data_IF_190859645896
#
_entry.id   IF_190859645896
#
_cell.length_a   1.000
_cell.length_b   1.000
_cell.length_c   1.000
_cell.angle_alpha   90.00
_cell.angle_beta   90.00
_cell.angle_gamma   90.00
#
_symmetry.space_group_name_H-M   'P 1'
#
loop_
_entity.id
_entity.type
_entity.pdbx_description
1 polymer ?
#
# COMPACT_ATOMS: atom_id res chain seq x y z
N UNK A 1 -46.58 -21.83 38.56
CA UNK A 1 -45.51 -21.01 40.20
C UNK A 1 -46.10 -21.92 40.92
N UNK A 2 -45.33 -22.84 41.12
CA UNK A 2 -44.73 -23.78 41.56
C UNK A 2 -43.08 -23.93 42.23
N UNK A 3 -42.57 -24.28 43.18
CA UNK A 3 -40.93 -24.71 44.06
C UNK A 3 -40.72 -26.11 43.01
N UNK A 4 -39.29 -26.31 43.90
CA UNK A 4 -38.29 -26.37 44.44
C UNK A 4 -37.27 -26.29 44.28
N UNK A 5 -35.47 -26.08 44.53
CA UNK A 5 -34.77 -26.77 44.75
C UNK A 5 -33.72 -26.94 43.47
N UNK A 6 -32.33 -27.33 43.80
CA UNK A 6 -31.38 -27.93 44.32
C UNK A 6 -29.68 -27.42 43.94
N UNK A 7 -28.84 -26.79 44.97
CA UNK A 7 -27.53 -27.45 45.14
C UNK A 7 -26.68 -26.96 44.17
N UNK A 8 -25.32 -26.69 45.01
CA UNK A 8 -23.75 -26.30 44.86
C UNK A 8 -22.83 -27.36 44.38
N UNK A 9 -21.74 -26.55 43.81
CA UNK A 9 -20.56 -26.97 43.89
C UNK A 9 -19.33 -25.95 43.57
N UNK A 10 -18.22 -25.59 44.71
CA UNK A 10 -17.76 -25.18 44.20
C UNK A 10 -16.04 -25.54 43.79
N UNK A 11 -15.27 -24.75 43.47
CA UNK A 11 -13.58 -24.60 43.86
C UNK A 11 -12.73 -24.00 42.67
N UNK A 12 -11.97 -22.92 43.91
CA UNK A 12 -10.76 -22.81 44.32
C UNK A 12 -10.13 -21.96 42.47
N UNK A 13 -9.98 -20.61 43.02
CA UNK A 13 -8.37 -19.72 42.70
C UNK A 13 -7.26 -20.51 43.08
N UNK A 14 -6.00 -20.54 42.57
CA UNK A 14 -4.90 -20.61 42.95
C UNK A 14 -3.50 -19.55 42.57
N UNK A 15 -3.44 -18.51 42.75
CA UNK A 15 -2.04 -17.28 42.57
C UNK A 15 -0.65 -18.24 43.45
N UNK A 16 0.40 -17.91 43.09
CA UNK A 16 1.71 -18.10 43.59
C UNK A 16 2.58 -19.30 42.79
N UNK A 17 3.59 -18.52 42.46
CA UNK A 17 4.74 -17.81 42.89
C UNK A 17 5.92 -17.37 42.23
N UNK A 18 6.87 -16.28 42.75
CA UNK A 18 7.97 -16.46 41.83
C UNK A 18 9.35 -17.18 41.21
N UNK A 19 10.28 -16.79 41.05
CA UNK A 19 11.63 -17.09 41.20
C UNK A 19 12.15 -18.30 39.75
N UNK A 20 13.41 -17.61 39.24
CA UNK A 20 14.27 -16.77 39.01
C UNK A 20 15.61 -17.09 37.56
N UNK A 21 15.96 -16.12 36.94
CA UNK A 21 17.47 -16.21 36.59
C UNK A 21 18.28 -16.94 35.76
N UNK A 22 18.36 -16.42 34.39
CA UNK A 22 19.88 -16.59 33.73
C UNK A 22 20.80 -17.94 33.76
N UNK A 23 21.01 -18.23 32.73
CA UNK A 23 22.05 -18.70 31.94
C UNK A 23 21.72 -19.44 30.56
N UNK A 24 22.35 -18.91 29.08
CA UNK A 24 23.79 -19.38 28.98
C UNK A 24 23.80 -20.55 28.75
N UNK A 25 24.06 -21.36 28.07
CA UNK A 25 25.44 -22.16 27.08
C UNK A 25 25.08 -22.25 25.35
N UNK A 26 26.78 -22.74 25.28
CA UNK A 26 26.81 -22.35 23.86
C UNK A 26 26.46 -24.06 22.99
N UNK A 27 26.80 -24.40 21.90
CA UNK A 27 26.81 -25.47 20.92
C UNK A 27 27.44 -27.19 21.72
N UNK A 28 27.23 -27.70 21.39
CA UNK A 28 28.18 -28.76 20.23
C UNK A 28 27.21 -29.87 19.60
N UNK A 29 27.64 -30.18 18.53
CA UNK A 29 27.59 -32.16 18.07
C UNK A 29 26.41 -32.86 18.72
N UNK A 30 25.19 -33.56 17.81
CA UNK A 30 24.70 -34.54 18.07
C UNK A 30 25.29 -35.32 16.23
N UNK A 31 26.16 -36.31 16.48
CA UNK A 31 26.11 -36.95 15.08
C UNK A 31 25.08 -38.13 14.95
N UNK A 32 24.67 -38.71 13.89
CA UNK A 32 23.93 -39.79 13.88
C UNK A 32 24.09 -40.60 12.59
N UNK A 33 24.48 -41.90 12.54
CA UNK A 33 24.63 -42.40 11.38
C UNK A 33 23.52 -42.78 10.60
N UNK A 34 24.47 -43.07 9.35
CA UNK A 34 23.50 -43.77 8.17
C UNK A 34 23.07 -45.20 8.80
N UNK A 35 22.07 -45.76 8.23
CA UNK A 35 22.34 -47.11 7.27
C UNK A 35 21.82 -47.11 6.07
N UNK A 36 22.74 -48.12 5.20
CA UNK A 36 22.97 -48.57 3.82
C UNK A 36 21.54 -49.35 3.86
N UNK A 37 20.88 -49.25 2.08
CA UNK A 37 20.33 -50.38 1.60
C UNK A 37 19.67 -49.67 0.54
N UNK A 38 20.13 -49.59 -0.63
CA UNK A 38 20.06 -50.25 -1.78
C UNK A 38 19.09 -50.40 -2.71
N UNK A 39 19.00 -49.74 -4.00
CA UNK A 39 18.49 -50.46 -5.48
C UNK A 39 16.97 -50.51 -6.05
N UNK A 40 17.38 -49.47 -6.90
CA UNK A 40 15.48 -49.32 -7.53
C UNK A 40 16.00 -48.18 -8.66
N UNK A 41 16.42 -48.78 -9.72
CA UNK A 41 16.39 -47.94 -11.04
C UNK A 41 14.71 -47.59 -11.59
N UNK A 42 14.41 -47.05 -12.08
CA UNK A 42 13.69 -46.98 -12.73
C UNK A 42 13.74 -45.18 -13.63
N UNK A 43 14.23 -45.42 -14.78
CA UNK A 43 14.28 -44.09 -16.14
C UNK A 43 12.59 -43.58 -16.23
N UNK A 44 12.23 -42.63 -16.44
CA UNK A 44 11.30 -42.45 -16.73
C UNK A 44 11.18 -40.94 -17.53
N UNK A 45 11.62 -41.36 -18.97
CA UNK A 45 11.45 -40.12 -20.08
C UNK A 45 10.30 -39.71 -20.70
N UNK A 46 10.27 -38.38 -20.27
CA UNK A 46 8.95 -37.34 -21.19
C UNK A 46 9.07 -37.14 -21.98
N UNK A 47 9.24 -37.17 -23.08
CA UNK A 47 9.20 -36.63 -24.56
C UNK A 47 8.72 -35.15 -24.39
N UNK A 48 9.25 -34.06 -24.93
CA UNK A 48 8.29 -32.83 -25.73
C UNK A 48 8.07 -32.97 -26.79
N UNK A 49 6.80 -33.50 -27.53
CA UNK A 49 6.56 -32.96 -28.71
C UNK A 49 6.26 -31.65 -28.62
N UNK A 50 6.65 -30.94 -29.68
CA UNK A 50 6.37 -29.81 -30.34
C UNK A 50 5.81 -29.38 -31.75
N UNK A 51 4.67 -29.22 -31.64
CA UNK A 51 4.16 -28.94 -32.94
C UNK A 51 2.68 -27.45 -32.82
N UNK A 52 3.04 -27.16 -33.55
CA UNK A 52 2.10 -25.99 -34.54
C UNK A 52 2.00 -24.35 -34.23
N UNK A 53 2.99 -24.00 -34.91
CA UNK A 53 2.67 -22.68 -35.81
C UNK A 53 1.33 -22.68 -36.10
N UNK A 54 0.99 -21.27 -36.17
CA UNK A 54 -0.35 -20.26 -37.38
C UNK A 54 -1.33 -20.48 -37.67
N UNK A 55 -2.58 -19.75 -37.93
CA UNK A 55 -3.35 -19.28 -38.97
C UNK A 55 -3.48 -18.07 -38.72
N UNK A 56 -2.98 -17.03 -39.16
CA UNK A 56 -3.57 -15.92 -40.37
C UNK A 56 -4.66 -15.26 -40.05
N UNK A 57 -4.39 -13.96 -39.79
CA UNK A 57 -5.31 -12.50 -40.18
C UNK A 57 -6.21 -12.84 -41.40
N UNK A 58 -7.00 -12.42 -41.71
CA UNK A 58 -7.91 -11.69 -42.99
C UNK A 58 -8.17 -10.56 -42.89
N UNK A 59 -7.91 -9.89 -43.97
CA UNK A 59 -8.21 -8.21 -44.18
C UNK A 59 -9.53 -8.46 -45.18
N UNK A 60 -10.89 -7.52 -45.45
CA UNK A 60 -11.07 -7.38 -45.78
C UNK A 60 -11.50 -7.82 -47.35
N UNK A 61 -12.55 -7.29 -47.79
CA UNK A 61 -13.52 -7.04 -48.80
C UNK A 61 -14.75 -5.49 -48.86
N UNK A 62 -14.42 -4.26 -49.18
CA UNK A 62 -15.10 -3.24 -49.29
C UNK A 62 -15.99 -3.10 -50.59
N UNK A 63 -17.18 -3.40 -50.49
CA UNK A 63 -18.42 -3.21 -51.54
C UNK A 63 -19.68 -3.79 -51.33
N UNK A 64 -20.11 -2.77 -50.08
CA UNK A 64 -21.81 -3.02 -50.23
C UNK A 64 -22.22 -1.12 -49.97
N UNK A 65 -22.48 -0.48 -51.54
CA UNK A 65 -23.47 0.26 -51.78
C UNK A 65 -25.04 0.28 -51.40
N UNK A 66 -25.56 0.38 -50.31
CA UNK A 66 -27.08 0.42 -50.30
C UNK A 66 -27.51 1.75 -50.67
N UNK A 67 -28.53 2.06 -51.59
CA UNK A 67 -28.97 3.30 -52.39
C UNK A 67 -30.20 3.66 -51.93
N UNK A 68 -30.66 4.58 -50.64
CA UNK A 68 -31.67 4.93 -50.20
C UNK A 68 -32.92 5.38 -51.09
N UNK A 69 -34.60 5.07 -50.54
CA UNK A 69 -35.24 5.74 -51.35
C UNK A 69 -35.68 6.64 -50.50
N UNK A 70 -36.25 7.81 -50.83
CA UNK A 70 -36.52 9.18 -50.36
C UNK A 70 -38.12 9.06 -50.20
N UNK A 71 -38.65 9.34 -48.99
CA UNK A 71 -40.25 9.13 -48.77
C UNK A 71 -40.38 10.87 -47.40
N UNK A 72 -40.19 11.62 -47.90
CA UNK A 72 -41.14 12.35 -47.31
C UNK A 72 -41.56 12.61 -45.96
N UNK A 73 -41.43 13.26 -44.97
CA UNK A 73 -41.72 14.12 -43.75
C UNK A 73 -41.18 15.54 -43.66
N UNK A 74 -41.57 16.78 -43.60
CA UNK A 74 -40.38 17.68 -43.76
C UNK A 74 -40.22 17.86 -41.77
N UNK A 75 -38.93 18.25 -41.09
CA UNK A 75 -38.67 18.39 -39.89
C UNK A 75 -39.51 19.64 -39.17
N UNK A 76 -40.23 18.94 -37.84
CA UNK A 76 -40.31 20.45 -37.62
C UNK A 76 -39.51 21.83 -36.78
N UNK A 77 -39.83 22.72 -37.08
CA UNK A 77 -39.27 23.66 -36.72
C UNK A 77 -38.90 24.01 -35.28
N UNK A 78 -37.80 23.84 -35.07
CA UNK A 78 -37.44 23.60 -33.52
C UNK A 78 -36.51 24.65 -33.34
N UNK A 79 -37.24 25.93 -32.99
CA UNK A 79 -36.24 27.55 -32.38
C UNK A 79 -35.14 27.00 -31.59
N UNK A 80 -34.05 26.87 -32.24
CA UNK A 80 -33.07 27.17 -30.85
C UNK A 80 -33.15 28.53 -30.24
N UNK A 81 -32.66 27.83 -28.73
CA UNK A 81 -32.60 29.46 -28.14
C UNK A 81 -31.77 29.99 -28.18
N UNK A 82 -31.12 30.96 -28.38
CA UNK A 82 -29.74 31.30 -28.17
C UNK A 82 -28.99 30.82 -27.34
N UNK A 83 -27.46 30.71 -26.99
CA UNK A 83 -26.77 30.19 -26.37
C UNK A 83 -26.56 30.95 -25.32
N UNK A 84 -27.49 30.20 -24.32
CA UNK A 84 -27.23 30.67 -22.89
C UNK A 84 -25.64 30.86 -22.66
N UNK A 85 -25.15 31.93 -22.86
CA UNK A 85 -23.74 32.15 -22.01
C UNK A 85 -23.62 31.28 -20.36
N UNK A 86 -23.66 30.42 -20.31
CA UNK A 86 -23.34 29.54 -18.70
C UNK A 86 -22.06 30.94 -18.33
N UNK A 87 -21.91 31.92 -18.15
CA UNK A 87 -21.16 32.32 -16.99
C UNK A 87 -20.37 30.95 -15.93
N UNK A 88 -19.64 30.57 -17.05
CA UNK A 88 -18.47 29.18 -15.61
C UNK A 88 -18.12 30.32 -14.90
N UNK A 89 -18.40 30.71 -13.48
CA UNK A 89 -17.72 31.36 -12.29
C UNK A 89 -17.02 30.49 -11.56
N UNK A 90 -16.53 29.42 -12.20
CA UNK A 90 -15.62 28.57 -11.62
C UNK A 90 -14.58 28.56 -12.69
N UNK A 91 -13.64 29.24 -12.31
CA UNK A 91 -12.17 29.73 -12.76
C UNK A 91 -11.16 28.28 -12.44
N UNK A 92 -11.32 26.83 -12.95
CA UNK A 92 -10.50 26.18 -12.96
C UNK A 92 -8.94 27.52 -12.57
N UNK A 93 -8.39 26.36 -11.40
CA UNK A 93 -7.33 27.52 -11.24
C UNK A 93 -5.96 27.20 -12.71
N UNK A 94 -6.26 28.41 -13.61
CA UNK A 94 -4.78 28.72 -14.70
C UNK A 94 -3.63 27.59 -14.20
N UNK A 95 -3.65 26.16 -14.29
CA UNK A 95 -2.11 25.53 -14.36
C UNK A 95 -1.10 26.92 -15.25
N UNK A 96 0.13 27.51 -14.33
CA UNK A 96 0.81 28.35 -15.11
C UNK A 96 1.79 27.65 -15.81
N UNK A 97 1.88 28.58 -16.62
CA UNK A 97 3.04 27.86 -17.49
C UNK A 97 4.68 27.46 -16.90
N UNK A 98 5.39 26.51 -17.11
CA UNK A 98 6.44 26.04 -16.30
C UNK A 98 7.52 27.72 -16.79
N UNK A 99 8.38 27.76 -15.76
CA UNK A 99 9.45 28.50 -16.01
C UNK A 99 10.28 28.35 -16.92
N UNK A 100 10.73 28.73 -18.45
CA UNK A 100 11.83 28.07 -19.19
C UNK A 100 12.96 27.11 -18.27
N UNK A 101 13.22 26.53 -18.94
CA UNK A 101 14.67 26.06 -18.60
C UNK A 101 15.72 27.00 -18.52
N UNK A 102 16.26 27.02 -17.44
CA UNK A 102 17.77 27.57 -17.57
C UNK A 102 18.42 26.76 -17.59
N UNK A 103 18.80 26.28 -18.63
CA UNK A 103 20.10 25.44 -19.07
C UNK A 103 21.32 26.03 -18.08
N UNK A 104 21.47 26.14 -17.23
CA UNK A 104 22.56 27.13 -16.34
C UNK A 104 23.81 26.12 -17.02
N UNK A 105 25.36 26.43 -17.53
CA UNK A 105 26.49 26.36 -18.16
C UNK A 105 27.04 25.48 -16.70
N UNK A 106 27.51 24.31 -16.51
CA UNK A 106 27.16 23.84 -15.36
C UNK A 106 28.87 24.49 -14.37
N UNK A 107 28.18 25.50 -13.41
CA UNK A 107 29.24 26.09 -12.52
C UNK A 107 29.88 25.22 -11.53
N UNK A 108 30.84 25.01 -11.59
CA UNK A 108 31.64 24.39 -10.72
C UNK A 108 30.74 23.99 -9.24
N UNK A 109 30.03 22.61 -9.28
CA UNK A 109 29.23 21.89 -8.51
C UNK A 109 30.54 22.19 -7.17
N UNK A 110 29.75 22.45 -5.81
CA UNK A 110 30.37 22.53 -4.98
C UNK A 110 30.83 21.15 -4.52
N UNK A 111 31.91 21.29 -3.36
CA UNK A 111 32.35 20.05 -2.86
C UNK A 111 31.45 19.58 -1.77
N UNK A 112 31.26 17.96 -1.86
CA UNK A 112 30.14 17.80 -0.69
C UNK A 112 31.37 17.73 0.83
N UNK A 113 31.54 18.98 1.71
CA UNK A 113 32.05 18.20 2.65
C UNK A 113 31.49 17.34 3.90
N UNK A 114 32.65 16.88 4.47
CA UNK A 114 31.86 15.29 5.30
C UNK A 114 31.41 16.04 6.47
N UNK A 115 31.97 17.17 7.20
CA UNK A 115 31.21 17.68 8.36
C UNK A 115 29.90 17.96 8.10
N UNK A 116 29.22 19.19 6.82
CA UNK A 116 28.23 19.26 6.54
C UNK A 116 27.25 18.06 6.01
N UNK A 117 27.80 17.15 5.82
CA UNK A 117 26.54 15.86 5.60
C UNK A 117 26.46 15.28 7.12
N UNK A 118 27.69 15.36 7.89
CA UNK A 118 27.54 14.31 8.97
C UNK A 118 26.48 15.36 9.75
N UNK A 119 26.35 16.90 9.63
CA UNK A 119 24.96 17.48 10.19
C UNK A 119 23.62 17.34 9.87
N UNK A 120 24.18 16.92 8.58
CA UNK A 120 22.49 16.97 7.55
C UNK A 120 21.98 15.41 8.39
N UNK A 121 22.74 14.26 8.29
CA UNK A 121 22.48 12.84 9.72
C UNK A 121 21.79 12.94 10.37
N UNK A 122 22.67 14.21 11.35
CA UNK A 122 22.10 14.32 12.66
C UNK A 122 21.01 15.53 12.77
N UNK A 123 20.81 16.43 11.94
CA UNK A 123 19.49 16.88 11.54
C UNK A 123 18.09 16.20 11.55
N UNK A 124 18.54 15.03 10.09
CA UNK A 124 17.63 14.22 9.94
C UNK A 124 17.42 13.11 10.77
N UNK A 125 18.19 13.02 12.15
CA UNK A 125 17.98 11.65 13.31
C UNK A 125 16.83 12.64 14.47
N UNK A 126 17.30 13.57 14.58
CA UNK A 126 16.64 14.81 15.38
C UNK A 126 15.12 14.83 15.11
N UNK A 127 14.94 15.11 13.88
CA UNK A 127 13.56 15.07 13.31
C UNK A 127 13.03 13.93 13.44
N UNK A 128 13.54 12.83 13.38
CA UNK A 128 12.44 11.22 13.38
C UNK A 128 12.92 11.11 14.60
N UNK A 129 13.48 11.00 15.99
CA UNK A 129 13.12 11.40 17.51
C UNK A 129 12.24 12.24 17.89
N UNK A 130 11.99 13.34 17.50
CA UNK A 130 10.37 14.36 17.58
C UNK A 130 9.51 13.32 16.61
N UNK A 131 9.26 12.83 15.65
CA UNK A 131 8.53 11.96 15.30
C UNK A 131 7.96 10.58 16.03
N UNK A 132 9.03 10.21 16.89
CA UNK A 132 8.91 8.97 17.63
C UNK A 132 8.18 9.55 19.97
N UNK A 133 8.88 10.25 19.55
CA UNK A 133 8.36 11.25 20.96
C UNK A 133 6.71 12.04 20.96
N UNK A 134 6.29 12.25 19.40
CA UNK A 134 5.32 12.54 19.30
C UNK A 134 3.90 11.61 18.95
N UNK A 135 4.40 10.43 18.34
CA UNK A 135 3.62 9.98 17.79
C UNK A 135 2.48 9.32 19.04
N UNK A 136 1.14 9.30 18.37
CA UNK A 136 0.30 8.29 18.80
C UNK A 136 -0.12 7.10 18.74
N UNK A 137 0.81 6.31 19.89
CA UNK A 137 0.68 4.96 20.06
C UNK A 137 -0.64 4.47 19.80
N UNK A 138 -1.94 5.02 20.14
CA UNK A 138 -3.39 4.04 20.59
C UNK A 138 -4.15 4.26 18.97
N UNK A 139 -3.63 5.31 18.71
CA UNK A 139 -4.04 5.86 16.94
C UNK A 139 -3.26 5.14 16.36
N UNK A 140 -2.27 4.42 16.51
CA UNK A 140 -0.88 3.94 15.39
C UNK A 140 -1.52 2.01 15.81
N UNK A 141 -1.79 1.33 16.52
CA UNK A 141 -2.51 0.18 17.42
C UNK A 141 -4.30 0.22 16.31
N UNK A 142 -4.93 1.29 16.69
CA UNK A 142 -5.97 1.22 16.19
C UNK A 142 -6.02 0.93 14.47
N UNK A 143 -5.39 1.80 14.02
CA UNK A 143 -4.42 1.70 12.57
C UNK A 143 -4.03 0.54 12.40
N UNK A 144 -3.31 0.01 12.98
CA UNK A 144 -2.23 -1.28 12.83
C UNK A 144 -3.75 -2.75 13.05
N UNK A 145 -4.51 -2.51 14.13
CA UNK A 145 -5.94 -3.78 14.20
C UNK A 145 -6.26 -3.78 12.94
N UNK A 146 -7.07 -2.59 12.65
CA UNK A 146 -8.05 -2.60 11.47
C UNK A 146 -7.09 -2.88 10.23
N UNK A 147 -6.00 -2.87 9.67
CA UNK A 147 -5.15 -3.64 8.96
C UNK A 147 -5.39 -4.98 8.92
N UNK A 148 -5.20 -5.58 10.45
CA UNK A 148 -4.76 -6.80 10.80
C UNK A 148 -6.04 -7.93 10.50
N UNK A 149 -7.58 -6.92 11.04
CA UNK A 149 -8.88 -7.36 10.59
C UNK A 149 -9.86 -6.93 9.27
N UNK A 150 -8.44 -6.73 8.17
CA UNK A 150 -9.28 -6.37 6.90
C UNK A 150 -9.66 -7.62 6.58
N UNK A 151 -11.35 -7.59 6.09
CA UNK A 151 -11.58 -8.90 5.48
C UNK A 151 -11.47 -8.68 3.94
N UNK A 152 -10.88 -7.85 3.30
CA UNK A 152 -11.04 -7.91 1.88
C UNK A 152 -9.03 -7.50 1.96
N UNK A 153 -9.41 -6.97 0.38
CA UNK A 153 -7.92 -6.53 -0.11
C UNK A 153 -7.38 -5.25 0.31
N UNK A 154 -6.38 -4.72 0.87
CA UNK A 154 -5.69 -3.54 1.49
C UNK A 154 -5.34 -2.66 0.24
N UNK A 155 -5.62 -1.62 -0.38
CA UNK A 155 -4.83 -0.63 -0.98
C UNK A 155 -4.65 0.71 -0.77
N UNK A 156 -3.32 0.54 -1.07
CA UNK A 156 -2.50 1.65 -0.72
C UNK A 156 -2.28 2.82 -1.78
N UNK A 157 -2.88 3.91 -1.77
CA UNK A 157 -2.83 5.21 -2.57
C UNK A 157 -1.99 6.33 -1.98
N UNK A 158 -1.13 7.20 -2.89
CA UNK A 158 -0.64 8.42 -2.47
C UNK A 158 0.31 9.10 -4.07
N UNK A 159 0.09 10.54 -3.66
CA UNK A 159 0.88 11.06 -4.99
C UNK A 159 2.40 11.14 -4.81
N UNK A 160 2.89 11.25 -5.62
CA UNK A 160 4.52 11.93 -5.87
C UNK A 160 5.03 10.97 -4.94
N UNK A 161 5.85 11.73 -4.08
CA UNK A 161 6.99 10.84 -3.29
C UNK A 161 5.78 10.01 -1.95
N UNK A 162 4.67 10.12 -1.82
CA UNK A 162 3.94 9.65 -0.83
C UNK A 162 3.65 8.31 -1.50
N UNK A 163 2.79 8.78 -2.90
CA UNK A 163 2.88 7.45 -3.83
C UNK A 163 3.90 6.42 -3.90
N UNK A 164 5.36 6.78 -3.97
CA UNK A 164 6.25 5.40 -4.09
C UNK A 164 6.45 4.99 -2.65
N UNK A 165 6.06 5.94 -1.84
CA UNK A 165 5.96 5.37 -0.12
C UNK A 165 4.91 3.74 -0.24
N UNK A 166 3.78 4.48 -0.44
CA UNK A 166 2.61 3.63 -0.59
C UNK A 166 2.15 2.35 -1.64
N UNK A 167 3.32 2.70 -2.68
CA UNK A 167 3.41 1.15 -3.57
C UNK A 167 4.36 0.33 -2.81
N UNK A 168 5.51 0.96 -2.27
CA UNK A 168 6.72 -0.11 -1.81
C UNK A 168 5.63 -0.59 -0.39
N UNK A 169 4.88 0.00 0.21
CA UNK A 169 3.81 -0.29 1.95
C UNK A 169 3.03 -1.67 1.02
N UNK A 170 2.47 -1.25 -0.27
CA UNK A 170 1.70 -2.38 -0.74
C UNK A 170 2.81 -3.72 -1.17
N UNK A 171 4.25 -3.46 -1.86
CA UNK A 171 4.49 -4.58 -2.34
C UNK A 171 4.64 -5.29 -0.72
N UNK A 172 5.21 -4.87 0.33
CA UNK A 172 5.71 -5.30 1.11
C UNK A 172 4.69 -6.28 2.18
N UNK A 173 3.45 -5.16 1.99
CA UNK A 173 2.44 -6.20 2.82
C UNK A 173 1.98 -7.65 1.75
N UNK A 174 2.01 -7.06 0.28
CA UNK A 174 1.87 -8.41 -0.30
C UNK A 174 2.73 -9.55 -0.13
N UNK A 175 3.66 -9.46 -0.02
CA UNK A 175 4.99 -10.73 -0.27
C UNK A 175 4.80 -11.26 0.83
N UNK A 176 4.25 -10.63 1.82
CA UNK A 176 3.77 -11.75 3.58
C UNK A 176 3.03 -12.57 3.40
N UNK A 177 1.72 -12.75 2.00
CA UNK A 177 1.19 -13.46 1.80
C UNK A 177 -0.02 -14.22 2.21
N UNK A 178 -0.55 -13.08 4.00
CA UNK A 178 -1.61 -13.05 4.41
C UNK A 178 -2.37 -12.52 4.50
N UNK A 179 -2.43 -10.85 3.86
CA UNK A 179 -2.89 -10.33 3.48
C UNK A 179 -3.32 -9.83 1.79
N UNK A 180 -3.99 -9.65 0.93
CA UNK A 180 -3.89 -8.93 -0.25
C UNK A 180 -4.30 -7.81 -0.05
N UNK A 181 -2.88 -7.33 -1.20
CA UNK A 181 -2.52 -5.75 -1.05
C UNK A 181 -1.78 -5.19 -2.42
N UNK A 182 -2.87 -4.18 -2.87
CA UNK A 182 -1.93 -3.49 -3.97
C UNK A 182 -2.05 -1.93 -3.78
N UNK A 183 -1.02 -1.57 -4.93
CA UNK A 183 -0.88 0.54 -5.12
C UNK A 183 -2.11 0.54 -6.24
N UNK A 184 -2.72 1.46 -5.65
CA UNK A 184 -4.32 2.02 -6.49
C UNK A 184 -3.76 3.61 -6.62
N UNK A 185 -2.95 3.35 -7.91
CA UNK A 185 -2.78 4.84 -8.27
C UNK A 185 -3.87 5.86 -8.22
N UNK A 186 -4.10 7.12 -7.58
CA UNK A 186 -5.14 7.71 -7.46
C UNK A 186 -5.72 8.42 -8.49
N UNK A 187 -4.97 8.91 -9.79
CA UNK A 187 -5.35 9.43 -11.20
C UNK A 187 -5.96 8.30 -11.61
N UNK A 188 -5.15 7.26 -11.77
CA UNK A 188 -5.88 6.26 -12.78
C UNK A 188 -7.25 5.38 -12.25
N UNK A 189 -7.22 5.33 -10.83
CA UNK A 189 -8.39 4.76 -10.30
C UNK A 189 -9.68 5.36 -10.37
N UNK A 190 -9.73 6.71 -10.68
CA UNK A 190 -11.06 7.74 -10.70
C UNK A 190 -11.27 7.36 -12.58
N UNK A 191 -9.99 6.83 -12.91
CA UNK A 191 -10.42 6.53 -14.95
C UNK A 191 -10.87 4.82 -14.97
N UNK A 192 -11.14 4.20 -14.15
CA UNK A 192 -11.31 3.12 -14.11
C UNK A 192 -11.01 2.04 -12.86
N UNK A 193 -9.63 2.26 -12.83
CA UNK A 193 -8.90 1.12 -11.43
C UNK A 193 -9.77 0.97 -10.06
N UNK A 194 -10.83 2.35 -9.71
CA UNK A 194 -11.52 1.81 -8.88
C UNK A 194 -12.47 0.52 -8.54
N UNK A 195 -12.69 0.20 -10.29
CA UNK A 195 -13.33 -1.37 -10.09
C UNK A 195 -12.63 -2.17 -9.61
N UNK A 196 -11.43 -2.56 -9.13
CA UNK A 196 -10.98 -3.36 -8.56
C UNK A 196 -11.28 -3.12 -6.89
N UNK A 197 -11.72 -2.28 -6.79
CA UNK A 197 -12.36 -1.94 -4.60
C UNK A 197 -13.63 -2.47 -4.64
N UNK A 198 -14.05 -3.64 -3.66
CA UNK A 198 -14.89 -4.20 -3.49
C UNK A 198 -15.55 -3.57 -1.96
N UNK A 199 -16.78 -3.62 -1.58
CA UNK A 199 -17.16 -3.78 0.10
C UNK A 199 -16.37 -4.38 0.89
N UNK A 200 -15.82 -4.15 2.25
CA UNK A 200 -15.05 -4.82 2.72
C UNK A 200 -13.42 -4.70 2.59
N UNK A 201 -12.99 -3.96 1.72
CA UNK A 201 -11.39 -3.51 1.40
C UNK A 201 -11.38 -2.18 2.05
N UNK A 202 -9.90 -2.32 2.11
CA UNK A 202 -9.23 -0.83 2.94
C UNK A 202 -8.61 0.03 1.60
N UNK A 203 -8.81 1.10 2.02
CA UNK A 203 -8.06 1.97 1.14
C UNK A 203 -7.05 3.04 2.01
N UNK A 204 -5.82 2.68 2.03
CA UNK A 204 -5.11 3.76 2.97
C UNK A 204 -3.91 4.88 2.14
N UNK A 205 -4.63 6.06 2.85
CA UNK A 205 -4.61 7.17 1.78
C UNK A 205 -3.00 7.65 2.49
N UNK A 206 -1.70 7.80 1.94
CA UNK A 206 -0.92 8.57 2.10
C UNK A 206 -0.67 10.01 1.77
N UNK A 207 -1.16 11.15 2.39
CA UNK A 207 -0.84 12.72 2.07
C UNK A 207 0.33 13.10 3.37
N UNK A 208 0.81 14.00 2.88
CA UNK A 208 1.69 14.87 3.97
C UNK A 208 0.91 16.18 4.40
N UNK A 209 0.44 17.00 3.34
CA UNK A 209 -0.88 18.12 3.60
C UNK A 209 -2.20 17.56 3.91
N UNK A 210 -2.50 15.93 3.99
CA UNK A 210 -3.81 15.81 3.78
C UNK A 210 -5.44 16.62 2.88
N UNK A 211 -4.20 17.37 1.60
CA UNK A 211 -4.94 18.20 1.09
C UNK A 211 -4.90 17.91 -0.57
N UNK A 212 -3.92 16.89 -1.25
CA UNK A 212 -3.99 16.29 -2.28
C UNK A 212 -5.23 15.78 -2.87
N UNK A 213 -5.47 16.90 -4.01
CA UNK A 213 -7.09 16.78 -4.54
C UNK A 213 -7.20 15.34 -5.26
N UNK A 214 -6.10 14.58 -5.45
CA UNK A 214 -6.52 13.28 -6.34
C UNK A 214 -6.70 12.67 -5.34
N UNK A 215 -6.34 12.48 -4.34
CA UNK A 215 -6.96 11.65 -2.88
C UNK A 215 -8.36 12.29 -3.03
N UNK A 216 -8.45 13.28 -2.27
CA UNK A 216 -9.89 14.18 -1.54
C UNK A 216 -10.66 13.52 -2.82
N UNK A 217 -10.79 13.52 -4.01
CA UNK A 217 -11.53 13.23 -4.87
C UNK A 217 -11.51 11.68 -5.13
N UNK A 218 -10.42 10.67 -4.61
CA UNK A 218 -10.60 9.95 -4.79
C UNK A 218 -11.59 8.97 -3.68
N UNK A 219 -11.40 9.73 -2.29
CA UNK A 219 -11.83 9.73 -1.13
C UNK A 219 -13.72 9.10 -1.18
N UNK A 220 -14.63 9.89 -1.91
CA UNK A 220 -16.35 10.14 -1.93
C UNK A 220 -16.60 8.27 -2.68
N UNK A 221 -15.36 8.70 -3.64
CA UNK A 221 -15.61 7.05 -4.80
C UNK A 221 -15.39 6.22 -3.99
N UNK A 222 -14.63 5.95 -3.53
CA UNK A 222 -13.96 4.85 -2.53
C UNK A 222 -14.85 4.11 -1.92
N UNK A 223 -15.37 5.18 -0.63
CA UNK A 223 -16.09 5.43 0.24
C UNK A 223 -17.65 4.71 -0.42
N UNK A 224 -18.20 4.92 -1.27
CA UNK A 224 -19.47 4.42 -2.15
C UNK A 224 -19.25 3.32 -2.68
N UNK A 225 -18.20 2.74 -2.96
CA UNK A 225 -17.80 1.20 -3.37
C UNK A 225 -17.82 0.22 -1.75
N UNK A 226 -18.03 1.18 -0.51
CA UNK A 226 -18.07 0.45 0.55
C UNK A 226 -16.36 -0.32 1.38
N UNK A 227 -15.82 0.55 0.27
CA UNK A 227 -14.29 0.09 1.51
C UNK A 227 -13.72 1.62 2.48
N UNK A 228 -13.88 0.83 3.89
CA UNK A 228 -12.84 1.69 4.61
C UNK A 228 -11.90 2.25 4.61
N UNK A 229 -11.72 3.80 5.05
CA UNK A 229 -11.14 4.69 4.78
C UNK A 229 -9.87 4.91 6.12
N UNK A 230 -8.22 5.20 5.62
CA UNK A 230 -7.44 5.15 6.35
C UNK A 230 -6.55 6.34 5.77
N UNK A 231 -6.00 6.99 6.38
CA UNK A 231 -5.00 7.90 6.38
C UNK A 231 -4.28 8.10 7.48
N UNK A 232 -2.85 8.68 6.64
CA UNK A 232 -1.45 8.70 7.35
C UNK A 232 -1.25 10.30 6.64
N UNK A 233 -0.93 10.91 7.47
CA UNK A 233 -1.12 12.64 7.43
C UNK A 233 0.44 13.21 8.22
N UNK A 234 0.90 14.28 8.34
CA UNK A 234 1.42 14.81 9.14
C UNK A 234 0.90 16.48 9.41
N UNK A 235 0.24 17.14 8.68
CA UNK A 235 -0.48 18.27 8.61
C UNK A 235 -1.27 18.02 10.10
N UNK A 236 -1.69 18.95 10.88
CA UNK A 236 -2.54 19.49 12.20
C UNK A 236 -3.99 18.82 11.98
N UNK A 237 -4.35 18.46 12.47
CA UNK A 237 -6.10 18.10 12.30
C UNK A 237 -6.56 19.69 12.60
N UNK A 238 -7.97 19.45 11.59
CA UNK A 238 -8.90 20.78 11.04
C UNK A 238 -8.63 21.45 9.88
N UNK A 239 -8.98 22.52 9.84
CA UNK A 239 -9.15 22.81 7.85
C UNK A 239 -7.94 22.64 7.07
N UNK A 240 -6.81 22.42 7.78
CA UNK A 240 -5.88 22.28 6.94
C UNK A 240 -5.34 20.83 6.60
N UNK A 241 -6.26 20.03 7.14
CA UNK A 241 -5.83 18.28 6.93
C UNK A 241 -7.90 17.72 6.39
N UNK A 242 -8.07 18.41 5.40
CA UNK A 242 -9.37 17.46 5.13
C UNK A 242 -9.44 15.99 5.22
N UNK A 243 -8.40 15.38 4.48
CA UNK A 243 -8.11 13.83 4.86
C UNK A 243 -8.16 13.16 6.33
N UNK A 244 -8.04 14.40 7.54
CA UNK A 244 -7.86 13.57 8.18
C UNK A 244 -9.34 13.29 8.95
N UNK A 245 -10.16 14.73 8.10
CA UNK A 245 -11.65 14.27 8.82
C UNK A 245 -12.27 13.16 7.87
N UNK A 246 -11.97 13.40 6.83
CA UNK A 246 -12.92 12.56 5.59
C UNK A 246 -12.38 10.87 5.63
N UNK A 247 -11.59 10.39 6.10
CA UNK A 247 -11.38 8.92 7.17
C UNK A 247 -12.00 8.53 8.29
N UNK A 248 -11.89 7.16 8.01
CA UNK A 248 -12.49 6.48 9.50
C UNK A 248 -11.37 6.48 10.61
N UNK A 249 -9.94 6.53 10.02
CA UNK A 249 -9.02 6.74 10.79
C UNK A 249 -8.15 7.44 10.26
N UNK A 250 -7.58 8.37 10.85
CA UNK A 250 -6.41 8.69 10.66
C UNK A 250 -5.05 9.11 11.69
N UNK A 251 -4.20 8.49 11.36
CA UNK A 251 -2.67 8.69 11.93
C UNK A 251 -2.06 9.52 11.67
N UNK A 252 -1.63 11.19 12.58
CA UNK A 252 -1.22 11.82 12.23
C UNK A 252 0.86 11.46 12.53
N UNK A 253 1.24 11.64 11.72
CA UNK A 253 2.56 11.53 11.41
C UNK A 253 3.53 12.80 11.93
N UNK A 254 4.08 13.22 13.31
CA UNK A 254 4.35 14.37 13.71
C UNK A 254 5.99 14.73 12.79
N UNK A 255 6.15 15.84 12.30
CA UNK A 255 6.96 16.61 11.12
C UNK A 255 7.29 17.87 11.52
N UNK A 256 8.29 17.61 12.31
CA UNK A 256 8.54 19.18 12.64
C UNK A 256 9.43 20.16 11.58
N UNK A 257 10.27 19.50 10.46
CA UNK A 257 10.64 20.06 8.92
C UNK A 257 10.72 19.19 8.34
N UNK A 258 10.89 19.41 7.07
CA UNK A 258 11.78 18.88 5.98
C UNK A 258 13.64 19.14 6.12
N UNK A 259 14.28 18.05 5.78
CA UNK A 259 15.87 18.17 5.38
C UNK A 259 15.82 18.80 4.49
N UNK A 260 14.97 19.25 3.67
CA UNK A 260 15.39 20.09 2.39
C UNK A 260 15.41 21.44 2.40
N UNK A 261 16.27 22.10 2.08
CA UNK A 261 16.28 23.51 2.62
C UNK A 261 15.73 24.55 2.18
N UNK A 262 14.79 24.08 1.44
CA UNK A 262 13.33 25.11 1.11
C UNK A 262 12.11 24.66 1.61
N UNK A 263 12.26 22.99 2.18
CA UNK A 263 10.75 22.95 3.09
C UNK A 263 9.94 21.89 2.11
N UNK A 264 10.32 22.18 0.73
CA UNK A 264 9.24 21.98 -0.06
C UNK A 264 9.89 20.40 -1.01
N UNK A 265 10.69 19.79 -0.62
CA UNK A 265 10.97 18.02 -1.29
C UNK A 265 10.84 17.65 -0.14
N UNK A 266 10.10 16.65 -0.43
CA UNK A 266 9.70 15.26 0.83
C UNK A 266 10.76 14.30 0.81
N UNK A 267 11.65 14.93 2.03
CA UNK A 267 12.48 14.10 2.37
C UNK A 267 12.13 13.34 3.79
N UNK A 268 12.00 14.39 4.70
CA UNK A 268 11.95 13.34 6.10
C UNK A 268 10.72 13.32 6.17
N UNK A 269 9.49 13.91 5.50
CA UNK A 269 8.20 12.72 5.71
C UNK A 269 8.08 12.01 4.96
N UNK A 270 8.71 11.72 3.88
CA UNK A 270 8.74 10.10 3.42
C UNK A 270 9.12 9.08 3.91
N UNK A 271 10.40 9.23 4.87
CA UNK A 271 11.32 8.94 5.09
C UNK A 271 10.20 8.10 6.71
N UNK A 272 9.53 9.48 7.06
CA UNK A 272 8.55 8.85 8.37
C UNK A 272 7.21 8.13 7.67
N UNK A 273 7.08 7.98 6.49
CA UNK A 273 5.90 7.34 6.10
C UNK A 273 6.25 6.01 5.78
N UNK A 274 7.58 6.01 5.36
CA UNK A 274 7.87 4.40 5.61
C UNK A 274 8.27 3.54 6.76
N UNK A 275 9.00 4.79 7.44
CA UNK A 275 9.21 3.71 8.74
C UNK A 275 7.92 3.26 9.12
N UNK A 276 6.92 4.00 9.95
CA UNK A 276 5.47 4.34 10.18
C UNK A 276 5.03 3.04 9.61
N UNK A 277 5.01 3.01 8.00
CA UNK A 277 4.22 1.57 7.64
C UNK A 277 5.08 0.32 7.68
N UNK A 278 6.29 0.57 7.33
CA UNK A 278 7.14 -0.55 7.42
C UNK A 278 7.22 -1.66 8.92
N UNK A 279 7.06 -0.80 9.83
CA UNK A 279 6.60 -0.87 11.45
C UNK A 279 5.56 -1.33 11.81
N UNK A 280 4.21 -0.74 11.24
CA UNK A 280 2.85 -1.51 11.21
C UNK A 280 3.34 -3.07 10.66
N UNK A 281 3.28 -3.06 9.28
CA UNK A 281 3.83 -4.41 8.79
C UNK A 281 4.17 -5.19 9.50
N UNK A 282 5.63 -4.92 10.14
CA UNK A 282 6.17 -5.60 11.06
C UNK A 282 5.66 -6.13 12.55
N UNK A 283 4.85 -5.41 12.94
CA UNK A 283 3.71 -5.72 13.95
C UNK A 283 2.26 -6.65 13.39
N UNK A 284 2.23 -6.62 12.01
CA UNK A 284 1.27 -7.60 11.72
C UNK A 284 1.92 -8.86 11.47
N UNK A 285 3.33 -8.81 10.77
CA UNK A 285 3.99 -10.39 11.02
C UNK A 285 3.75 -10.88 12.01
N UNK A 286 4.12 -10.54 13.28
CA UNK A 286 4.13 -10.70 15.08
C UNK A 286 2.95 -11.49 15.13
N UNK A 287 1.72 -10.35 14.49
CA UNK A 287 0.42 -10.77 15.05
C UNK A 287 0.06 -12.38 14.04
N UNK A 288 0.39 -12.27 13.13
CA UNK A 288 -0.11 -13.14 11.95
C UNK A 288 0.96 -14.68 12.07
N UNK A 289 1.92 -14.53 12.77
CA UNK A 289 3.03 -15.76 13.40
C UNK A 289 3.32 -15.89 12.11
N UNK A 290 3.91 -14.99 11.09
CA UNK A 290 4.85 -15.27 10.14
C UNK A 290 6.10 -16.18 10.36
N UNK A 291 5.55 -17.34 9.38
CA UNK A 291 7.10 -18.15 9.35
C UNK A 291 8.12 -17.68 8.34
N UNK A 292 9.08 -18.55 8.42
CA UNK A 292 10.35 -18.30 7.24
C UNK A 292 9.75 -19.34 6.40
N UNK A 293 8.94 -20.60 6.13
CA UNK A 293 8.13 -21.26 5.36
C UNK A 293 7.32 -20.33 4.60
N UNK A 294 6.16 -19.87 5.14
CA UNK A 294 5.24 -18.89 4.78
C UNK A 294 5.59 -17.80 3.93
N UNK A 295 6.66 -17.21 4.30
CA UNK A 295 7.33 -16.17 3.38
C UNK A 295 7.95 -17.11 2.33
N UNK A 296 9.05 -17.70 2.06
CA UNK A 296 9.46 -18.42 1.27
C UNK A 296 8.55 -19.13 0.21
N UNK A 297 7.07 -19.36 0.67
CA UNK A 297 6.28 -19.70 -0.49
C UNK A 297 6.06 -18.81 -1.47
N UNK A 298 6.16 -17.36 -0.98
CA UNK A 298 5.79 -16.73 -1.80
C UNK A 298 7.08 -15.45 -3.06
N UNK A 299 7.91 -16.34 -2.63
CA UNK A 299 9.64 -16.06 -3.33
C UNK A 299 10.41 -16.98 -3.73
N UNK A 300 9.84 -17.78 -4.69
CA UNK A 300 10.10 -18.98 -5.02
C UNK A 300 11.64 -18.77 -5.74
N UNK A 301 11.86 -18.40 -6.37
CA UNK A 301 13.07 -17.65 -6.85
C UNK A 301 13.71 -17.18 -6.46
N UNK A 302 14.10 -16.56 -4.80
CA UNK A 302 14.68 -16.32 -4.19
C UNK A 302 15.97 -16.51 -3.60
N UNK A 303 16.90 -16.28 -2.81
CA UNK A 303 17.71 -17.36 -2.24
C UNK A 303 17.04 -17.57 -0.87
N UNK A 304 16.00 -16.71 -0.11
CA UNK A 304 15.26 -17.58 0.89
C UNK A 304 14.28 -18.96 0.38
N UNK A 305 13.60 -18.32 -0.88
CA UNK A 305 12.64 -19.69 -1.45
C UNK A 305 13.78 -20.50 -2.08
N UNK A 306 14.92 -20.54 -2.57
CA UNK A 306 15.48 -21.84 -2.81
C UNK A 306 16.49 -22.37 -1.38
N UNK A 307 17.00 -21.97 -1.08
CA UNK A 307 17.20 -22.48 0.25
C UNK A 307 16.44 -23.20 1.39
N UNK A 308 14.78 -22.99 1.40
CA UNK A 308 13.94 -23.67 1.99
C UNK A 308 13.22 -24.50 1.56
N UNK A 309 12.71 -24.25 0.24
CA UNK A 309 12.38 -25.04 -1.05
C UNK A 309 12.89 -26.51 -1.24
N UNK A 310 14.53 -25.91 -1.53
CA UNK A 310 15.30 -27.13 -2.15
C UNK A 310 16.32 -27.71 -1.33
N UNK A 311 15.61 -27.67 0.13
CA UNK A 311 16.43 -28.75 1.01
C UNK A 311 16.85 -29.95 0.51
N UNK A 312 17.67 -30.59 -0.17
CA UNK A 312 17.52 -31.73 -0.67
C UNK A 312 18.03 -32.94 0.74
N UNK A 313 17.28 -33.78 0.72
CA UNK A 313 17.47 -34.82 2.11
C UNK A 313 18.46 -35.88 1.53
#
# INVERSE_FOLDING_TARGET
MSCPGSQALSVRHRQCTRDSVQALDDGNHISLKQPVGTTGSGDFSMGFDKTLTSFILLCGDPRMIYTSPDALFPPPHFHRPPPRLWHDTRRDPEMGSLPPQILGVPGSAGKIDAGKLGHLFRAQRSNLEHFFDHLDLARAADFAQTLLDAPGAVFFSGVGKSGIVAHKLAQTLASLGFARSAFLPPVDALHGDLGAVFPGDLLVLLSKSGASQELLALVPCARAKGARLLSLTSAAEGAGNPLATLCDVNVHLPLQRELCPFGLAPVTSAAIQMMFGDTVIAALMAARRLTKEKYAANHPAGKIGKSLIFKVR
#
